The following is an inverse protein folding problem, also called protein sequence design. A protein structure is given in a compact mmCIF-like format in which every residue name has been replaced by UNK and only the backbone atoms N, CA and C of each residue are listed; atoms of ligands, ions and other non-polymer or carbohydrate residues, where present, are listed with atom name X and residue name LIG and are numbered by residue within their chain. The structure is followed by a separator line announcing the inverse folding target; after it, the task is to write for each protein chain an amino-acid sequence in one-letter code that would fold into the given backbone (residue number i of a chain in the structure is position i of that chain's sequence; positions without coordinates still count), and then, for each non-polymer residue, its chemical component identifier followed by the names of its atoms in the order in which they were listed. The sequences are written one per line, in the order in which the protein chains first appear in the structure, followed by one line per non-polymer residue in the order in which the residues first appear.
data_IF_425083027081
#
_entry.id   IF_425083027081
#
_cell.length_a   1.000
_cell.length_b   1.000
_cell.length_c   1.000
_cell.angle_alpha   90.00
_cell.angle_beta   90.00
_cell.angle_gamma   90.00
#
_symmetry.space_group_name_H-M   'P 1'
#
loop_
_entity.id
_entity.type
_entity.pdbx_description
1 polymer ?
#
# COMPACT_ATOMS: atom_id res chain seq x y z
N UNK A 1 6.33 -36.02 -85.60
CA UNK A 1 5.41 -37.04 -85.29
C UNK A 1 4.62 -36.33 -84.19
N UNK A 2 3.20 -35.98 -84.59
CA UNK A 2 2.31 -35.02 -83.66
C UNK A 2 2.07 -36.30 -82.58
N UNK A 3 1.44 -35.27 -81.73
CA UNK A 3 0.53 -35.73 -80.31
C UNK A 3 1.25 -35.70 -78.33
N UNK A 4 0.90 -35.79 -77.79
CA UNK A 4 -0.24 -34.54 -77.35
C UNK A 4 -0.44 -34.73 -76.14
N UNK A 5 -0.96 -34.03 -75.52
CA UNK A 5 -1.79 -33.37 -74.16
C UNK A 5 -1.46 -32.80 -73.24
N UNK A 6 -3.02 -31.77 -73.27
CA UNK A 6 -3.61 -30.91 -72.56
C UNK A 6 -3.89 -31.11 -71.01
N UNK A 7 -3.41 -30.15 -70.07
CA UNK A 7 -4.40 -29.37 -69.39
C UNK A 7 -3.79 -28.85 -68.13
N UNK A 8 -4.15 -27.50 -67.98
CA UNK A 8 -4.42 -26.43 -67.12
C UNK A 8 -4.14 -26.50 -65.48
N UNK A 9 -3.93 -25.76 -65.28
CA UNK A 9 -4.38 -25.05 -63.87
C UNK A 9 -3.57 -24.02 -63.41
N UNK A 10 -4.26 -22.65 -63.45
CA UNK A 10 -4.37 -21.24 -62.81
C UNK A 10 -3.35 -20.33 -62.02
N UNK A 11 -3.22 -18.96 -62.04
CA UNK A 11 -2.40 -18.73 -62.14
C UNK A 11 -2.41 -17.85 -60.69
N UNK A 12 -0.57 -17.57 -60.25
CA UNK A 12 -0.33 -17.09 -58.72
C UNK A 12 -0.70 -15.86 -59.09
N UNK A 13 -1.83 -15.65 -58.22
CA UNK A 13 -2.20 -14.12 -57.47
C UNK A 13 -1.54 -13.74 -56.92
N UNK A 14 -1.15 -12.46 -57.25
CA UNK A 14 -0.57 -11.16 -56.82
C UNK A 14 -1.03 -11.15 -55.21
N UNK A 15 -0.49 -11.60 -54.06
CA UNK A 15 -1.04 -10.70 -53.04
C UNK A 15 0.14 -9.82 -52.96
N UNK A 16 -0.23 -8.70 -53.37
CA UNK A 16 0.48 -7.54 -52.63
C UNK A 16 -0.18 -7.01 -51.61
N UNK A 17 0.08 -7.92 -50.02
CA UNK A 17 -0.30 -6.79 -49.21
C UNK A 17 -0.27 -5.58 -48.70
N UNK A 18 -1.37 -5.14 -48.32
CA UNK A 18 -1.11 -3.66 -47.89
C UNK A 18 -0.88 -3.72 -46.67
N UNK A 19 0.64 -3.21 -46.43
CA UNK A 19 1.13 -2.90 -45.72
C UNK A 19 0.69 -1.14 -45.03
N UNK A 20 -0.77 -1.45 -44.25
CA UNK A 20 -1.22 -0.41 -43.78
C UNK A 20 -0.08 0.20 -42.58
N UNK A 21 0.35 0.65 -43.20
CA UNK A 21 1.33 1.71 -42.05
C UNK A 21 0.56 2.24 -41.18
N UNK A 22 1.20 1.34 -39.68
CA UNK A 22 1.01 1.71 -38.34
C UNK A 22 1.18 3.72 -38.45
N UNK A 23 0.29 4.46 -38.34
CA UNK A 23 0.57 5.80 -38.08
C UNK A 23 0.91 5.32 -36.95
N UNK A 24 2.02 5.30 -36.60
CA UNK A 24 2.78 6.08 -35.16
C UNK A 24 2.22 7.70 -34.95
N UNK A 25 1.23 7.78 -33.92
CA UNK A 25 0.99 9.14 -33.54
C UNK A 25 1.85 9.91 -32.65
N UNK A 26 2.26 10.81 -33.36
CA UNK A 26 3.55 11.66 -32.90
C UNK A 26 2.52 12.14 -31.68
N UNK A 27 2.93 11.53 -30.36
CA UNK A 27 3.13 12.33 -29.20
C UNK A 27 3.28 14.01 -29.00
N UNK A 28 2.04 13.67 -28.22
CA UNK A 28 2.48 16.03 -27.73
C UNK A 28 3.73 16.46 -27.66
N UNK A 29 4.03 17.60 -28.12
CA UNK A 29 5.49 17.95 -27.06
C UNK A 29 5.38 19.37 -27.00
N UNK A 30 5.49 19.54 -25.52
CA UNK A 30 6.00 21.34 -25.42
C UNK A 30 7.15 21.78 -25.73
N UNK A 31 7.83 22.68 -25.35
CA UNK A 31 9.15 23.08 -25.20
C UNK A 31 9.10 23.82 -23.90
N UNK A 32 9.98 23.29 -22.99
CA UNK A 32 10.11 24.38 -21.39
C UNK A 32 11.69 24.19 -21.70
N UNK A 33 11.77 25.69 -21.93
CA UNK A 33 13.51 26.49 -22.14
C UNK A 33 13.91 25.72 -23.10
N UNK A 34 15.16 25.09 -22.95
CA UNK A 34 16.12 23.95 -24.14
C UNK A 34 15.52 22.54 -23.97
N UNK A 35 14.38 22.01 -22.97
CA UNK A 35 14.17 21.17 -23.11
C UNK A 35 12.25 20.75 -23.84
N UNK A 36 12.65 19.33 -24.54
CA UNK A 36 11.52 18.96 -25.33
C UNK A 36 10.76 18.11 -23.97
N UNK A 37 9.30 18.25 -24.28
CA UNK A 37 8.52 17.34 -23.33
C UNK A 37 7.85 16.80 -24.36
N UNK A 38 7.47 15.38 -23.79
CA UNK A 38 6.40 14.46 -24.42
C UNK A 38 5.43 14.10 -23.44
N UNK A 39 3.91 14.66 -23.66
CA UNK A 39 3.05 14.39 -23.08
C UNK A 39 2.27 12.83 -24.04
N UNK A 40 1.13 12.76 -23.25
CA UNK A 40 -0.11 11.96 -24.18
C UNK A 40 -1.23 12.97 -24.40
N UNK A 41 -2.14 12.35 -25.23
CA UNK A 41 -3.63 12.83 -25.79
C UNK A 41 -4.47 11.75 -25.12
N UNK A 42 -5.45 11.99 -24.25
CA UNK A 42 -7.00 11.74 -24.40
C UNK A 42 -7.92 12.56 -24.29
N UNK A 43 -8.60 12.00 -26.02
CA UNK A 43 -9.71 12.71 -26.10
C UNK A 43 -8.95 14.11 -26.81
N UNK A 44 -9.71 15.11 -25.70
CA UNK A 44 -9.50 16.82 -26.58
C UNK A 44 -8.59 16.98 -24.96
N UNK A 45 -8.14 16.49 -24.09
CA UNK A 45 -6.90 16.62 -23.13
C UNK A 45 -5.75 15.95 -23.74
N UNK A 46 -5.01 17.03 -23.38
CA UNK A 46 -3.61 16.90 -23.53
C UNK A 46 -2.88 16.98 -21.91
N UNK A 47 -1.89 15.70 -21.51
CA UNK A 47 -1.60 15.84 -20.17
C UNK A 47 -0.03 15.45 -20.20
N UNK A 48 1.03 16.18 -19.27
CA UNK A 48 2.44 15.98 -19.52
C UNK A 48 2.34 15.89 -18.00
N UNK A 49 2.64 14.41 -17.18
CA UNK A 49 2.99 14.25 -16.01
C UNK A 49 4.63 13.81 -15.59
N UNK A 50 5.04 14.27 -14.24
CA UNK A 50 6.49 13.76 -13.99
C UNK A 50 6.56 14.84 -14.35
N UNK A 51 6.55 16.09 -14.88
CA UNK A 51 7.55 17.26 -15.00
C UNK A 51 8.40 17.59 -13.63
N UNK A 52 9.54 17.62 -13.39
CA UNK A 52 10.40 18.21 -11.92
C UNK A 52 9.75 19.53 -12.07
N UNK A 53 9.30 20.14 -10.93
CA UNK A 53 8.87 21.48 -10.60
C UNK A 53 10.00 22.28 -9.92
N UNK A 54 10.74 21.62 -8.95
CA UNK A 54 11.67 21.74 -7.62
C UNK A 54 13.17 21.16 -7.59
N UNK A 55 14.02 21.25 -7.36
CA UNK A 55 14.81 20.46 -6.97
C UNK A 55 14.60 19.44 -5.94
N UNK A 56 15.21 18.00 -6.00
CA UNK A 56 14.54 17.29 -4.97
C UNK A 56 15.34 17.48 -3.72
N UNK A 57 14.35 17.57 -2.76
CA UNK A 57 14.46 17.67 -1.48
C UNK A 57 15.27 16.94 -0.51
N UNK A 58 16.26 16.61 -0.99
CA UNK A 58 17.09 15.68 -0.35
C UNK A 58 18.65 16.77 0.62
N UNK A 59 19.39 15.74 1.02
CA UNK A 59 20.15 16.39 1.74
C UNK A 59 19.92 17.79 2.06
N UNK A 60 21.24 18.72 1.92
CA UNK A 60 21.10 20.06 2.66
C UNK A 60 19.45 21.00 2.03
N UNK A 61 18.76 20.22 1.50
CA UNK A 61 17.35 20.70 1.05
C UNK A 61 16.19 20.33 1.36
N UNK A 62 16.32 19.00 2.04
CA UNK A 62 15.26 18.51 2.87
C UNK A 62 14.83 19.22 4.32
N UNK A 63 13.74 19.58 4.27
CA UNK A 63 12.73 20.31 5.22
C UNK A 63 13.42 21.99 4.98
N UNK A 64 13.89 22.22 3.44
CA UNK A 64 13.83 23.62 3.10
C UNK A 64 12.94 23.78 2.30
N UNK A 65 12.32 25.40 2.13
CA UNK A 65 11.76 25.82 0.86
C UNK A 65 11.79 25.24 -0.46
N UNK A 66 10.86 25.27 -1.27
CA UNK A 66 11.44 24.06 -2.37
C UNK A 66 12.24 25.40 -3.43
N UNK A 67 13.35 24.72 -3.70
CA UNK A 67 13.84 25.39 -4.72
C UNK A 67 13.64 25.08 -6.34
N UNK A 68 13.24 26.28 -7.15
CA UNK A 68 12.90 26.19 -8.07
C UNK A 68 13.60 25.71 -9.29
N UNK A 69 13.94 24.65 -10.13
CA UNK A 69 14.66 24.17 -11.44
C UNK A 69 14.71 25.59 -12.13
N UNK A 70 16.13 26.11 -12.58
CA UNK A 70 16.52 27.43 -12.68
C UNK A 70 16.41 26.95 -14.47
N UNK A 71 16.70 25.96 -15.05
CA UNK A 71 16.27 25.64 -16.28
C UNK A 71 16.49 24.06 -16.84
N UNK A 72 14.96 23.89 -17.28
CA UNK A 72 15.10 22.75 -18.12
C UNK A 72 15.91 22.62 -19.76
N UNK A 73 16.92 21.18 -19.44
CA UNK A 73 17.49 20.90 -21.01
C UNK A 73 17.34 19.58 -21.21
N UNK A 74 17.61 18.99 -22.44
CA UNK A 74 17.46 18.21 -23.25
C UNK A 74 15.68 17.37 -23.78
N UNK A 75 16.06 16.11 -23.00
CA UNK A 75 14.27 15.35 -23.22
C UNK A 75 13.66 14.96 -22.08
N UNK A 76 11.89 15.54 -21.80
CA UNK A 76 11.53 15.00 -21.05
C UNK A 76 10.59 14.21 -21.07
N UNK A 77 10.55 12.88 -20.45
CA UNK A 77 9.14 12.08 -20.80
C UNK A 77 8.17 11.98 -20.09
N UNK A 78 7.20 12.94 -20.34
CA UNK A 78 6.51 13.08 -19.54
C UNK A 78 5.15 12.32 -19.71
N UNK A 79 5.17 11.40 -20.52
CA UNK A 79 4.18 10.48 -20.64
C UNK A 79 3.36 9.17 -19.65
N UNK A 80 4.16 9.18 -18.44
CA UNK A 80 4.35 8.50 -17.97
C UNK A 80 3.95 8.95 -16.31
N UNK A 81 3.33 8.62 -15.71
CA UNK A 81 2.54 9.10 -13.87
C UNK A 81 4.13 8.78 -13.28
N UNK A 82 4.38 9.85 -12.36
CA UNK A 82 5.62 9.45 -11.63
C UNK A 82 5.62 8.75 -10.26
N UNK A 83 6.77 7.90 -9.76
CA UNK A 83 6.44 7.41 -9.01
C UNK A 83 5.44 7.57 -7.60
N UNK A 84 4.28 7.08 -7.21
CA UNK A 84 3.44 7.30 -6.25
C UNK A 84 4.15 7.62 -4.49
N UNK A 85 3.29 8.57 -4.15
CA UNK A 85 3.54 8.15 -2.31
C UNK A 85 2.35 7.74 -2.07
N UNK A 86 2.27 6.63 -0.74
CA UNK A 86 0.93 5.72 -0.39
C UNK A 86 0.04 6.75 0.35
N UNK A 87 -0.10 8.08 -0.37
CA UNK A 87 -1.04 8.98 0.27
C UNK A 87 -2.52 8.61 -0.57
N UNK A 88 -3.39 9.10 -0.16
CA UNK A 88 -4.78 9.14 -0.05
C UNK A 88 -5.18 9.78 -1.72
N UNK A 89 -6.02 9.86 -2.59
CA UNK A 89 -6.66 11.14 -3.42
C UNK A 89 -6.55 11.69 -2.90
N UNK A 90 -6.18 12.65 -3.63
CA UNK A 90 -6.15 14.45 -3.22
C UNK A 90 -8.11 14.65 -4.03
N UNK A 91 -8.79 15.85 -2.94
CA UNK A 91 -10.05 16.04 -2.80
C UNK A 91 -10.13 16.28 -4.53
N UNK A 92 -10.69 15.90 -5.20
CA UNK A 92 -11.36 16.25 -6.70
C UNK A 92 -11.85 17.22 -6.76
N UNK A 93 -12.04 18.18 -7.81
CA UNK A 93 -12.96 19.11 -8.52
C UNK A 93 -13.74 18.17 -8.95
N UNK A 94 -15.64 18.75 -8.43
CA UNK A 94 -16.53 17.80 -9.46
C UNK A 94 -16.65 18.49 -10.48
N UNK A 95 -16.22 19.76 -10.83
CA UNK A 95 -16.35 19.80 -12.45
C UNK A 95 -15.79 19.85 -12.96
N UNK A 96 -14.05 18.86 -13.09
CA UNK A 96 -13.48 18.28 -14.16
C UNK A 96 -13.83 17.86 -15.00
N UNK A 97 -13.47 17.61 -16.39
CA UNK A 97 -13.98 17.07 -17.71
C UNK A 97 -13.49 15.59 -17.22
N UNK A 98 -14.65 15.04 -18.01
CA UNK A 98 -14.10 13.30 -17.91
C UNK A 98 -13.03 12.71 -18.11
N UNK A 99 -12.40 13.45 -19.46
CA UNK A 99 -11.29 12.88 -19.75
C UNK A 99 -9.61 13.16 -18.75
N UNK A 100 -10.01 14.42 -17.94
CA UNK A 100 -9.13 15.22 -17.19
C UNK A 100 -9.34 14.44 -15.96
N UNK A 101 -10.60 14.44 -15.27
CA UNK A 101 -10.65 13.08 -14.43
C UNK A 101 -10.16 11.66 -14.61
N UNK A 102 -9.99 11.05 -15.68
CA UNK A 102 -9.38 9.98 -15.57
C UNK A 102 -8.17 9.76 -15.48
N UNK A 103 -7.20 10.72 -15.83
CA UNK A 103 -5.89 11.30 -16.28
C UNK A 103 -5.36 11.21 -14.87
N UNK A 104 -6.19 12.55 -14.09
CA UNK A 104 -6.19 12.78 -12.29
C UNK A 104 -5.66 11.39 -11.52
N UNK A 105 -7.13 10.94 -12.19
CA UNK A 105 -7.37 9.70 -10.80
C UNK A 105 -7.01 8.19 -11.33
N UNK A 106 -6.00 8.09 -12.51
CA UNK A 106 -5.20 6.67 -13.06
C UNK A 106 -4.48 6.47 -12.27
N UNK A 107 -3.66 7.44 -11.84
CA UNK A 107 -2.40 6.86 -10.54
C UNK A 107 -2.94 6.61 -9.57
N UNK A 108 -4.48 6.68 -8.92
CA UNK A 108 -4.98 6.21 -7.95
C UNK A 108 -5.94 5.36 -7.44
N UNK A 109 -6.25 4.97 -9.36
CA UNK A 109 -6.97 3.35 -9.27
C UNK A 109 -5.95 2.50 -9.59
N UNK A 110 -5.10 2.60 -9.14
CA UNK A 110 -4.04 1.39 -8.98
C UNK A 110 -4.40 1.12 -7.58
N UNK A 111 -4.16 -0.02 -7.07
CA UNK A 111 -4.21 -0.15 -5.29
C UNK A 111 -2.87 0.11 -5.01
N UNK A 112 -2.57 0.43 -4.16
CA UNK A 112 -1.41 0.88 -3.41
C UNK A 112 -0.78 0.29 -3.68
N UNK A 113 -0.95 -1.44 -3.02
CA UNK A 113 -0.21 -2.50 -2.90
C UNK A 113 0.18 -3.48 -4.19
N UNK A 114 -0.84 -3.08 -5.41
CA UNK A 114 0.00 -3.30 -6.42
C UNK A 114 0.88 -2.59 -6.82
N UNK A 115 0.81 -1.17 -6.94
CA UNK A 115 2.45 0.01 -7.38
C UNK A 115 3.61 -0.69 -6.39
N UNK A 116 3.10 -0.99 -5.38
CA UNK A 116 4.39 -1.65 -4.43
C UNK A 116 4.77 -2.58 -4.78
N UNK A 117 3.90 -3.65 -5.33
CA UNK A 117 4.41 -5.31 -6.21
C UNK A 117 4.88 -5.04 -7.50
N UNK A 118 4.68 -3.93 -8.00
CA UNK A 118 5.25 -3.18 -9.54
C UNK A 118 6.09 -2.44 -9.46
N UNK A 119 6.79 -2.05 -8.23
CA UNK A 119 8.08 -1.58 -8.05
C UNK A 119 7.24 0.23 -8.32
N UNK A 120 6.41 0.39 -8.68
CA UNK A 120 5.80 2.00 -9.16
C UNK A 120 5.82 2.67 -7.32
N UNK A 121 7.27 3.00 -6.78
CA UNK A 121 6.40 3.51 -5.41
C UNK A 121 8.20 4.19 -5.37
N UNK A 122 7.49 5.48 -4.26
CA UNK A 122 9.05 6.10 -4.04
C UNK A 122 10.14 5.28 -3.52
N UNK A 123 11.16 5.67 -3.77
CA UNK A 123 12.50 5.08 -2.91
C UNK A 123 12.96 5.40 -2.12
N UNK A 124 12.24 6.11 -1.06
CA UNK A 124 12.46 6.46 0.48
C UNK A 124 12.42 5.70 1.49
N UNK A 125 13.74 5.95 2.34
CA UNK A 125 13.88 5.63 3.80
C UNK A 125 12.38 5.53 4.64
N UNK A 126 11.97 4.77 5.06
CA UNK A 126 10.33 4.69 6.09
C UNK A 126 10.27 3.92 7.25
N UNK A 127 9.41 4.90 8.12
CA UNK A 127 8.97 4.15 9.31
C UNK A 127 7.32 3.71 9.11
N UNK A 128 7.03 2.51 9.48
CA UNK A 128 6.03 2.13 9.57
C UNK A 128 5.84 1.29 10.68
N UNK A 129 4.36 1.61 11.13
CA UNK A 129 3.88 1.24 12.65
C UNK A 129 2.24 0.92 12.98
N UNK A 130 2.10 0.14 13.76
CA UNK A 130 0.90 -0.07 14.01
C UNK A 130 0.49 0.22 16.32
N UNK A 131 -0.89 0.10 15.99
CA UNK A 131 -0.80 0.10 17.59
C UNK A 131 -1.26 -1.39 17.90
N UNK A 132 -1.39 -1.55 18.69
CA UNK A 132 -1.48 -3.21 19.02
C UNK A 132 -2.91 -3.66 18.83
N UNK A 133 -3.73 -2.70 19.35
CA UNK A 133 -5.23 -3.36 19.05
C UNK A 133 -6.32 -2.43 17.89
N UNK A 134 -5.43 -3.06 17.40
CA UNK A 134 -6.42 -1.72 15.82
C UNK A 134 -7.83 -1.50 15.37
N UNK A 135 -7.92 -3.11 15.72
CA UNK A 135 -9.50 -3.54 14.90
C UNK A 135 -10.24 -3.07 16.05
N UNK A 136 -9.89 -2.36 17.30
CA UNK A 136 -11.37 -2.85 18.90
C UNK A 136 -11.90 -1.56 18.64
N UNK A 137 -11.68 -0.45 17.84
CA UNK A 137 -12.69 1.16 17.80
C UNK A 137 -13.63 0.26 16.51
N UNK A 138 -12.93 -0.52 15.35
CA UNK A 138 -13.56 -0.35 13.76
C UNK A 138 -14.71 -1.47 14.54
N UNK A 139 -14.45 -2.59 15.46
CA UNK A 139 -15.30 -3.67 15.53
C UNK A 139 -16.77 -3.18 16.38
N UNK A 140 -16.58 -2.39 17.41
CA UNK A 140 -18.04 -0.95 17.45
C UNK A 140 -19.25 -1.37 16.28
N UNK A 141 -18.83 -1.17 14.77
CA UNK A 141 -19.88 -1.38 13.83
C UNK A 141 -20.62 -2.40 13.76
N UNK A 142 -19.66 -4.04 14.64
CA UNK A 142 -20.47 -5.21 14.13
C UNK A 142 -20.56 -6.03 15.16
N UNK A 143 -21.54 -5.13 16.19
CA UNK A 143 -22.06 -5.81 17.49
C UNK A 143 -22.98 -6.81 17.42
N UNK A 144 -23.60 -7.05 16.26
CA UNK A 144 -24.72 -7.46 15.64
C UNK A 144 -24.38 -9.02 15.12
N UNK A 145 -22.92 -9.61 15.15
CA UNK A 145 -22.48 -10.88 14.50
C UNK A 145 -22.02 -11.28 15.91
N UNK A 146 -22.95 -12.57 16.11
CA UNK A 146 -23.32 -13.67 17.22
C UNK A 146 -22.87 -14.90 17.06
N UNK A 147 -22.65 -15.60 15.54
CA UNK A 147 -22.28 -16.72 15.40
C UNK A 147 -20.91 -17.04 14.41
N UNK A 148 -20.29 -18.21 14.16
CA UNK A 148 -19.35 -18.36 13.12
C UNK A 148 -19.79 -18.08 11.62
N UNK A 149 -21.20 -18.58 11.58
CA UNK A 149 -21.86 -18.24 10.68
C UNK A 149 -22.12 -16.96 9.77
N UNK A 150 -22.12 -16.06 10.54
CA UNK A 150 -22.62 -14.04 10.83
C UNK A 150 -21.02 -13.89 10.49
N UNK A 151 -20.49 -14.46 11.20
CA UNK A 151 -18.16 -13.82 10.90
C UNK A 151 -18.50 -14.36 9.58
N UNK A 152 -18.11 -15.63 9.16
CA UNK A 152 -18.11 -15.94 7.79
C UNK A 152 -19.07 -15.20 6.74
N UNK A 153 -19.99 -14.61 6.76
CA UNK A 153 -20.38 -13.82 6.13
C UNK A 153 -20.37 -12.19 5.62
N UNK A 154 -20.07 -12.10 7.44
CA UNK A 154 -19.70 -10.66 7.05
C UNK A 154 -17.74 -10.50 6.51
N UNK A 155 -16.92 -11.17 6.41
CA UNK A 155 -15.71 -11.54 6.61
C UNK A 155 -15.98 -11.64 4.65
N UNK A 156 -16.35 -12.66 4.22
CA UNK A 156 -17.13 -12.43 2.69
C UNK A 156 -18.22 -11.17 2.03
N UNK A 157 -18.87 -10.59 2.37
CA UNK A 157 -19.54 -9.64 1.89
C UNK A 157 -18.41 -8.24 2.03
N UNK A 158 -17.74 -7.94 2.80
CA UNK A 158 -17.05 -6.70 2.91
C UNK A 158 -15.80 -6.98 3.04
N UNK A 159 -15.14 -7.41 3.19
CA UNK A 159 -13.18 -7.48 2.84
C UNK A 159 -13.14 -8.88 1.85
N UNK A 160 -13.93 -9.47 1.28
CA UNK A 160 -13.43 -10.81 0.55
C UNK A 160 -14.57 -10.82 -0.59
N UNK A 161 -15.30 -9.82 -1.25
CA UNK A 161 -16.26 -9.46 -2.19
C UNK A 161 -15.68 -10.38 -3.54
N UNK A 162 -16.52 -11.72 -3.82
CA UNK A 162 -16.29 -12.67 -4.76
C UNK A 162 -16.17 -13.63 -4.12
N UNK A 163 -15.62 -13.64 -2.94
CA UNK A 163 -14.65 -15.57 -2.41
C UNK A 163 -15.96 -16.10 -2.32
N UNK A 164 -15.74 -17.65 -2.50
CA UNK A 164 -16.97 -18.46 -1.76
C UNK A 164 -16.74 -18.99 -0.56
N UNK A 165 -17.96 -19.03 0.29
CA UNK A 165 -17.61 -19.51 1.61
C UNK A 165 -16.77 -20.37 2.44
N UNK A 166 -16.48 -21.60 1.60
CA UNK A 166 -15.35 -22.55 1.51
C UNK A 166 -13.79 -21.76 1.59
N UNK A 167 -13.72 -20.51 0.85
CA UNK A 167 -12.48 -20.08 0.70
C UNK A 167 -12.31 -19.31 2.42
N UNK A 168 -13.02 -19.22 2.51
CA UNK A 168 -12.76 -17.73 3.86
C UNK A 168 -13.04 -18.47 4.98
N UNK A 169 -13.62 -19.89 4.99
CA UNK A 169 -13.58 -20.54 6.28
C UNK A 169 -12.69 -21.33 7.15
N UNK A 170 -11.95 -21.40 5.97
CA UNK A 170 -10.23 -21.63 7.05
C UNK A 170 -9.88 -20.58 7.81
N UNK A 171 -10.26 -18.98 7.47
CA UNK A 171 -10.18 -17.68 8.66
C UNK A 171 -10.69 -18.03 9.75
N UNK A 172 -11.78 -19.10 10.30
CA UNK A 172 -12.06 -19.40 11.57
C UNK A 172 -11.72 -19.87 12.12
N UNK A 173 -10.74 -20.62 12.03
CA UNK A 173 -9.72 -21.62 12.50
C UNK A 173 -8.63 -20.91 12.74
N UNK A 174 -8.50 -19.82 12.10
CA UNK A 174 -7.22 -18.80 12.78
C UNK A 174 -7.37 -17.82 13.34
N UNK A 175 -8.77 -17.50 13.39
CA UNK A 175 -9.48 -16.25 14.21
C UNK A 175 -10.51 -17.17 15.01
N UNK A 176 -10.42 -17.59 16.38
CA UNK A 176 -10.88 -18.55 16.81
C UNK A 176 -12.33 -17.74 17.79
N UNK A 177 -13.04 -18.24 17.85
CA UNK A 177 -14.83 -18.01 19.12
C UNK A 177 -14.11 -18.55 20.52
N UNK A 178 -12.81 -17.37 20.54
CA UNK A 178 -12.37 -17.75 22.27
C UNK A 178 -11.50 -16.14 22.09
N UNK A 179 -12.64 -15.69 23.02
CA UNK A 179 -12.21 -14.45 23.58
C UNK A 179 -10.81 -13.98 23.75
N UNK A 180 -10.04 -15.08 24.80
CA UNK A 180 -8.27 -15.07 24.77
C UNK A 180 -7.73 -14.59 24.01
N UNK A 181 -7.78 -14.97 22.80
CA UNK A 181 -7.12 -15.16 21.70
C UNK A 181 -7.18 -13.77 20.84
N UNK A 182 -8.55 -12.91 21.13
CA UNK A 182 -8.90 -12.14 20.57
C UNK A 182 -8.55 -10.89 20.92
N UNK A 183 -8.73 -9.27 20.76
CA UNK A 183 -8.11 -8.09 20.71
C UNK A 183 -9.52 -7.53 21.32
N UNK A 184 -8.83 -7.13 22.69
CA UNK A 184 -7.57 -6.36 23.22
C UNK A 184 -7.10 -7.37 23.32
N UNK A 185 -6.12 -7.75 22.87
CA UNK A 185 -4.53 -8.63 23.09
C UNK A 185 -4.60 -9.22 24.48
N UNK A 186 -3.92 -10.23 24.63
CA UNK A 186 -3.48 -10.67 26.43
C UNK A 186 -4.35 -10.18 27.77
N UNK A 187 -5.34 -10.09 27.37
CA UNK A 187 -6.67 -9.95 28.68
C UNK A 187 -7.54 -11.07 28.60
N UNK A 188 -7.53 -11.81 28.33
CA UNK A 188 -8.52 -13.06 28.44
C UNK A 188 -9.64 -12.75 28.11
N UNK A 189 -10.43 -13.49 29.07
CA UNK A 189 -12.00 -13.55 28.71
C UNK A 189 -12.18 -11.53 28.92
N UNK A 190 -11.30 -11.41 29.57
CA UNK A 190 -12.29 -9.31 29.40
C UNK A 190 -12.38 -8.49 28.69
N UNK A 191 -13.19 -7.50 28.64
CA UNK A 191 -13.02 -6.82 27.37
C UNK A 191 -14.44 -7.42 26.25
N UNK A 192 -15.21 -8.51 26.38
CA UNK A 192 -15.60 -8.86 25.38
C UNK A 192 -17.26 -8.30 25.44
N UNK A 193 -16.57 -7.09 24.41
CA UNK A 193 -18.40 -5.86 24.70
C UNK A 193 -18.81 -6.24 23.89
N UNK A 194 -18.95 -7.43 23.29
CA UNK A 194 -19.94 -8.12 22.00
C UNK A 194 -20.02 -9.70 21.86
N UNK A 195 -20.65 -10.78 21.97
CA UNK A 195 -20.42 -11.45 22.23
C UNK A 195 -19.52 -12.62 20.77
N UNK A 196 -19.09 -11.47 19.70
CA UNK A 196 -17.80 -11.63 18.74
C UNK A 196 -17.10 -10.47 18.93
N UNK A 197 -17.03 -9.81 19.75
CA UNK A 197 -16.24 -8.31 19.67
C UNK A 197 -15.06 -8.83 19.59
N UNK A 198 -13.96 -9.46 20.54
CA UNK A 198 -12.18 -9.56 20.47
C UNK A 198 -11.81 -10.38 19.07
N UNK A 199 -12.86 -11.17 18.68
CA UNK A 199 -12.62 -12.09 17.46
C UNK A 199 -12.74 -10.91 16.42
N UNK A 200 -13.57 -10.20 15.99
CA UNK A 200 -14.18 -9.50 15.13
C UNK A 200 -13.04 -8.30 15.04
N UNK A 201 -12.20 -8.02 16.12
CA UNK A 201 -11.37 -7.05 16.82
C UNK A 201 -9.91 -7.06 16.19
N UNK A 202 -9.59 -9.06 16.62
CA UNK A 202 -8.50 -9.41 16.10
C UNK A 202 -8.67 -9.49 14.43
N UNK A 203 -9.59 -9.86 14.03
CA UNK A 203 -9.36 -10.16 12.49
C UNK A 203 -9.35 -8.61 11.75
N UNK A 204 -10.39 -7.80 12.05
CA UNK A 204 -10.14 -6.49 11.50
C UNK A 204 -8.83 -5.59 11.40
N UNK A 205 -8.09 -5.48 12.99
CA UNK A 205 -6.76 -5.14 13.35
C UNK A 205 -5.90 -6.20 12.64
N UNK A 206 -5.68 -6.87 12.09
CA UNK A 206 -4.82 -7.47 11.14
C UNK A 206 -5.05 -7.42 9.91
N UNK A 207 -6.30 -7.28 9.12
CA UNK A 207 -7.08 -7.22 7.67
C UNK A 207 -6.57 -5.51 7.43
N UNK A 208 -6.68 -4.89 8.34
CA UNK A 208 -7.15 -3.76 7.80
C UNK A 208 -5.09 -2.76 8.35
N UNK A 209 -4.50 -3.28 8.95
CA UNK A 209 -2.97 -2.58 9.18
C UNK A 209 -2.27 -3.66 9.47
N UNK A 210 -2.22 -4.57 10.53
CA UNK A 210 -0.82 -5.08 11.12
C UNK A 210 -0.83 -6.50 9.73
N UNK A 211 -1.45 -7.07 8.40
CA UNK A 211 -0.83 -7.69 7.65
C UNK A 211 -0.11 -6.76 6.69
N UNK A 212 -1.12 -5.49 6.48
CA UNK A 212 -0.31 -4.56 5.53
C UNK A 212 0.64 -3.76 6.01
N UNK A 213 1.35 -3.80 7.23
CA UNK A 213 2.45 -3.60 7.22
C UNK A 213 3.23 -4.47 7.70
N UNK A 214 2.87 -5.63 7.60
CA UNK A 214 4.41 -6.92 7.31
C UNK A 214 4.44 -7.18 5.94
N UNK A 215 3.84 -6.97 4.94
CA UNK A 215 3.60 -7.22 3.63
C UNK A 215 4.27 -6.07 3.07
N UNK A 216 4.24 -5.15 3.68
CA UNK A 216 5.04 -3.41 2.90
C UNK A 216 6.24 -3.19 3.13
N UNK A 217 6.96 -3.93 4.44
CA UNK A 217 8.08 -4.28 5.16
C UNK A 217 8.39 -5.56 4.09
N UNK A 218 7.76 -6.63 4.34
CA UNK A 218 8.22 -8.05 3.49
C UNK A 218 8.85 -7.41 1.85
N UNK A 219 8.49 -6.94 1.20
CA UNK A 219 7.92 -6.40 0.03
C UNK A 219 9.30 -5.31 -0.11
N UNK A 220 9.93 -4.02 0.53
CA UNK A 220 10.26 -3.31 0.60
C UNK A 220 11.98 -3.16 1.19
N UNK A 221 11.59 -3.55 2.39
CA UNK A 221 12.77 -3.66 3.43
C UNK A 221 14.39 -4.10 2.84
N UNK A 222 14.45 -4.98 2.17
CA UNK A 222 15.72 -5.74 1.14
C UNK A 222 15.95 -4.42 0.12
N UNK A 223 14.94 -3.46 -0.61
CA UNK A 223 15.37 -2.57 -1.40
C UNK A 223 15.56 -0.82 -0.86
N UNK A 224 14.92 -0.87 0.04
CA UNK A 224 15.35 0.69 0.73
C UNK A 224 14.95 0.41 2.00
N UNK A 225 15.38 1.12 2.96
CA UNK A 225 15.58 1.12 4.53
C UNK A 225 14.62 1.70 4.98
N UNK A 226 14.14 0.48 5.79
CA UNK A 226 12.55 0.55 6.72
C UNK A 226 12.88 0.35 7.95
N UNK A 227 12.20 0.54 8.91
CA UNK A 227 12.17 0.23 10.21
C UNK A 227 10.32 0.02 10.69
N UNK A 228 10.40 -0.66 11.43
CA UNK A 228 8.73 -1.12 12.38
C UNK A 228 8.55 -0.41 13.63
N UNK A 229 7.51 0.11 14.49
CA UNK A 229 7.09 0.08 15.53
C UNK A 229 5.66 -0.79 16.11
N UNK A 230 5.89 -0.96 17.26
CA UNK A 230 4.34 -1.89 17.61
C UNK A 230 3.97 -0.65 18.56
N UNK A 231 3.46 -0.07 19.01
CA UNK A 231 2.53 0.78 20.28
C UNK A 231 2.11 -0.44 21.23
N UNK A 232 1.94 -0.43 22.43
CA UNK A 232 1.58 -1.58 23.66
C UNK A 232 1.96 -0.21 24.45
N UNK A 233 1.22 0.85 24.29
CA UNK A 233 1.80 2.24 25.45
C UNK A 233 -0.08 2.48 25.46
N UNK A 234 -0.03 3.39 26.54
CA UNK A 234 -1.31 3.98 27.08
C UNK A 234 -2.89 3.25 27.06
N UNK A 235 -2.74 1.98 27.66
CA UNK A 235 -4.24 1.28 27.07
C UNK A 235 -5.39 2.38 27.84
N UNK A 236 -6.70 2.10 26.88
CA UNK A 236 -7.81 2.30 26.95
C UNK A 236 -8.76 1.30 27.46
N UNK A 237 -9.48 1.70 29.02
CA UNK A 237 -10.60 0.62 29.51
C UNK A 237 -11.15 -0.49 28.36
N UNK A 238 -11.60 -1.00 27.92
CA UNK A 238 -12.49 -1.95 27.28
C UNK A 238 -11.78 -1.95 25.91
N UNK A 239 -11.25 -1.39 25.77
CA UNK A 239 -10.33 -1.06 23.87
C UNK A 239 -8.97 -1.19 23.71
N UNK A 240 -8.48 -1.65 24.52
CA UNK A 240 -7.00 -1.56 25.19
C UNK A 240 -5.76 -0.51 23.99
N UNK A 241 -5.37 -0.93 22.59
CA UNK A 241 -4.45 0.13 22.35
C UNK A 241 -5.01 0.26 21.23
N UNK A 242 -6.27 0.96 20.83
CA UNK A 242 -6.66 0.87 19.77
C UNK A 242 -6.03 1.97 18.43
N UNK A 243 -6.80 2.10 17.56
CA UNK A 243 -6.29 2.27 16.20
C UNK A 243 -6.47 4.53 16.79
N UNK A 244 -5.02 4.57 16.60
CA UNK A 244 -5.06 6.66 17.06
C UNK A 244 -4.00 6.31 17.89
N UNK A 245 -3.67 5.56 18.99
CA UNK A 245 -3.46 5.39 19.99
C UNK A 245 -1.79 5.90 19.89
N UNK A 246 -1.40 5.57 18.69
CA UNK A 246 0.14 5.98 18.07
C UNK A 246 0.19 7.64 18.35
N UNK A 247 -0.51 8.21 18.50
CA UNK A 247 -0.69 10.05 18.07
C UNK A 247 -0.48 10.28 20.02
N UNK A 248 -1.22 9.48 20.82
CA UNK A 248 -1.25 9.29 22.07
C UNK A 248 0.43 9.22 22.54
N UNK A 249 0.92 7.89 21.79
CA UNK A 249 2.37 7.49 22.56
C UNK A 249 3.39 8.68 21.72
N UNK A 250 3.18 9.32 20.70
CA UNK A 250 3.98 10.62 20.23
C UNK A 250 4.02 11.91 21.50
N UNK A 251 2.72 12.30 21.45
CA UNK A 251 2.83 13.28 22.37
C UNK A 251 2.65 13.26 23.37
N UNK A 252 2.91 12.00 24.32
CA UNK A 252 3.04 11.94 26.06
C UNK A 252 4.33 11.40 26.03
N UNK A 253 4.66 10.41 24.95
CA UNK A 253 6.46 9.96 24.89
C UNK A 253 7.33 10.77 24.68
N UNK A 254 8.05 11.00 25.31
CA UNK A 254 9.94 11.84 24.83
C UNK A 254 10.80 10.53 24.16
N UNK A 255 10.56 9.56 24.51
CA UNK A 255 11.01 8.42 23.59
C UNK A 255 11.05 8.17 22.09
N UNK A 256 9.59 8.03 22.42
CA UNK A 256 9.19 7.51 20.93
C UNK A 256 9.59 8.74 20.05
N UNK A 257 8.91 9.74 20.49
CA UNK A 257 8.98 10.93 19.63
C UNK A 257 10.30 11.52 19.30
N UNK A 258 11.44 11.56 20.00
CA UNK A 258 13.17 11.46 19.92
C UNK A 258 13.33 10.33 18.89
N UNK A 259 12.97 9.49 19.51
CA UNK A 259 13.23 8.10 17.96
C UNK A 259 12.66 9.00 16.46
N UNK A 260 11.32 9.14 16.71
CA UNK A 260 10.80 10.00 15.20
C UNK A 260 11.69 11.24 14.63
N UNK A 261 12.07 11.56 15.53
CA UNK A 261 12.79 13.13 15.57
C UNK A 261 14.47 12.92 15.23
N UNK A 262 15.05 12.21 15.37
CA UNK A 262 15.73 11.58 14.72
C UNK A 262 15.95 11.20 13.17
N UNK A 263 15.04 10.41 13.00
CA UNK A 263 14.84 9.83 11.59
C UNK A 263 14.17 11.02 10.81
N UNK A 264 13.40 12.32 11.22
CA UNK A 264 12.96 13.38 10.59
C UNK A 264 14.74 13.70 10.33
N UNK A 265 15.49 14.30 11.01
CA UNK A 265 16.50 14.68 10.88
C UNK A 265 17.61 14.30 10.18
N UNK A 266 17.63 12.65 9.99
CA UNK A 266 19.47 12.14 9.86
C UNK A 266 18.97 10.90 8.78
N UNK A 267 17.45 11.07 8.62
CA UNK A 267 16.72 9.40 7.76
C UNK A 267 17.24 7.95 8.62
N UNK A 268 17.80 8.38 9.86
CA UNK A 268 17.72 7.17 10.33
C UNK A 268 17.76 7.12 11.99
N UNK A 269 16.38 6.76 12.65
CA UNK A 269 16.10 7.00 13.90
C UNK A 269 17.04 6.19 14.80
N UNK A 270 18.18 5.29 14.22
CA UNK A 270 19.08 4.65 15.33
C UNK A 270 20.71 5.18 15.49
N UNK A 271 20.65 6.39 14.60
CA UNK A 271 21.78 7.14 14.63
C UNK A 271 23.17 6.75 14.15
N UNK A 272 23.16 5.59 13.03
CA UNK A 272 23.94 4.73 12.47
C UNK A 272 23.93 3.03 12.80
N UNK A 273 23.20 3.06 14.05
CA UNK A 273 23.21 1.67 14.87
C UNK A 273 22.87 0.54 14.36
N UNK A 274 21.77 0.86 13.16
CA UNK A 274 20.94 0.06 12.69
C UNK A 274 20.25 -1.17 13.62
N UNK A 275 19.99 -0.73 14.78
CA UNK A 275 19.53 -1.63 15.83
C UNK A 275 18.36 -1.64 15.61
N UNK A 276 17.57 -1.18 15.03
CA UNK A 276 15.67 -1.47 14.86
C UNK A 276 15.59 -1.20 13.13
N UNK A 277 16.93 -1.51 12.55
CA UNK A 277 16.43 -1.62 11.07
C UNK A 277 15.85 -2.90 10.50
N UNK A 278 14.85 -2.89 10.13
CA UNK A 278 13.88 -3.77 9.79
C UNK A 278 14.44 -4.88 8.77
N UNK A 279 14.54 -6.47 9.04
CA UNK A 279 15.05 -6.88 8.52
C UNK A 279 14.15 -8.27 8.10
N UNK A 280 13.82 -8.70 6.98
CA UNK A 280 12.76 -9.50 6.24
C UNK A 280 12.87 -10.76 7.11
N UNK A 281 13.96 -11.53 7.30
CA UNK A 281 14.60 -12.52 7.71
C UNK A 281 14.08 -12.82 9.45
N UNK A 282 14.34 -11.93 9.85
CA UNK A 282 14.99 -11.31 11.60
C UNK A 282 13.43 -11.11 12.07
N UNK A 283 12.66 -10.08 11.15
CA UNK A 283 11.31 -10.67 11.55
C UNK A 283 11.46 -9.13 13.03
N UNK A 284 12.08 -7.95 13.24
CA UNK A 284 12.30 -7.49 14.55
C UNK A 284 11.59 -6.03 14.31
N UNK A 285 10.86 -6.09 15.56
CA UNK A 285 9.77 -4.62 15.85
C UNK A 285 10.10 -3.57 17.17
N UNK A 286 10.41 -2.90 16.89
CA UNK A 286 10.39 -1.61 17.76
C UNK A 286 9.11 -1.40 18.63
N UNK A 287 8.77 -2.23 19.71
CA UNK A 287 7.82 -2.00 20.84
C UNK A 287 8.25 -0.90 21.52
N UNK A 288 6.85 0.22 21.52
CA UNK A 288 6.76 0.85 22.56
C UNK A 288 5.90 1.09 23.51
N UNK A 289 6.74 0.98 24.62
CA UNK A 289 5.41 0.33 25.72
C UNK A 289 5.57 1.02 26.97
N UNK A 290 4.44 0.99 28.07
CA UNK A 290 4.93 1.45 29.55
C UNK A 290 6.36 0.89 30.09
N UNK A 291 6.56 2.07 30.79
CA UNK A 291 7.08 1.55 32.54
C UNK A 291 8.67 2.18 31.96
N UNK A 292 9.67 1.12 32.83
CA UNK A 292 11.01 1.84 32.87
C UNK A 292 11.80 1.87 31.66
N UNK A 293 11.53 0.63 30.09
CA UNK A 293 11.85 0.21 29.53
C UNK A 293 11.05 0.62 28.52
N UNK A 294 10.81 1.93 28.09
CA UNK A 294 9.60 2.10 26.92
C UNK A 294 10.08 1.73 25.79
N UNK A 295 10.69 1.31 25.35
CA UNK A 295 11.39 1.21 24.23
C UNK A 295 12.03 -0.18 23.89
N UNK A 296 11.13 -1.31 23.38
CA UNK A 296 12.36 -2.57 23.32
C UNK A 296 11.99 -3.41 22.00
N UNK A 297 12.86 -3.92 21.93
CA UNK A 297 13.18 -4.80 19.99
C UNK A 297 12.47 -6.05 20.92
N UNK A 298 11.50 -6.64 20.36
CA UNK A 298 10.52 -7.79 19.83
C UNK A 298 10.72 -8.24 18.26
N UNK A 299 10.31 -9.25 18.50
CA UNK A 299 9.72 -10.20 17.74
C UNK A 299 7.91 -10.05 16.99
N UNK A 300 8.38 -9.87 15.60
CA UNK A 300 7.19 -9.62 15.03
C UNK A 300 6.49 -11.15 14.20
N UNK A 301 5.87 -11.70 15.36
CA UNK A 301 5.78 -12.90 14.35
C UNK A 301 4.32 -13.70 15.23
N UNK A 302 3.66 -12.47 15.76
CA UNK A 302 2.53 -13.18 16.49
C UNK A 302 1.63 -12.85 15.12
N UNK A 303 0.53 -14.00 15.18
CA UNK A 303 -0.29 -14.45 14.62
C UNK A 303 -0.15 -14.65 12.95
N UNK A 304 1.16 -14.91 12.88
CA UNK A 304 1.91 -14.92 10.56
C UNK A 304 1.00 -16.09 10.34
N UNK A 305 0.39 -17.09 10.73
CA UNK A 305 -0.25 -17.67 9.60
C UNK A 305 -1.67 -16.58 9.64
N UNK A 306 -2.17 -16.18 10.56
CA UNK A 306 -3.57 -15.50 10.21
C UNK A 306 -3.30 -14.57 9.13
N UNK A 307 -2.78 -13.80 9.29
CA UNK A 307 -2.45 -12.77 8.88
C UNK A 307 -1.74 -13.06 7.15
N UNK A 308 -0.89 -14.29 6.94
CA UNK A 308 -0.60 -14.23 5.62
C UNK A 308 -2.17 -15.29 4.73
N UNK A 309 -2.97 -16.11 5.79
CA UNK A 309 -3.81 -16.23 4.95
C UNK A 309 -4.84 -14.71 4.31
N UNK A 310 -4.92 -13.79 5.67
CA UNK A 310 -5.79 -12.54 5.30
C UNK A 310 -5.16 -12.12 3.76
N UNK A 311 -3.72 -12.16 3.94
CA UNK A 311 -3.01 -11.18 2.36
C UNK A 311 -3.35 -12.33 1.64
N UNK A 312 -2.95 -13.61 1.37
CA UNK A 312 -3.21 -14.34 0.41
C UNK A 312 -4.45 -14.27 -0.14
N UNK A 313 -5.71 -14.15 0.28
CA UNK A 313 -7.35 -13.61 0.28
C UNK A 313 -7.51 -12.80 -0.15
N UNK A 314 -7.14 -11.21 0.25
CA UNK A 314 -7.12 -10.81 -0.51
C UNK A 314 -6.33 -9.87 -1.66
N UNK A 315 -5.21 -11.05 -2.10
CA UNK A 315 -4.74 -11.22 -3.31
C UNK A 315 -5.62 -11.53 -4.27
N UNK A 316 -6.26 -12.57 -3.72
CA UNK A 316 -6.95 -13.46 -4.54
C UNK A 316 -8.82 -13.04 -4.86
N UNK A 317 -9.13 -11.91 -3.70
CA UNK A 317 -10.39 -11.41 -3.75
C UNK A 317 -10.10 -9.79 -3.85
N UNK A 318 -9.44 -8.60 -4.32
CA UNK A 318 -8.97 -7.19 -3.72
C UNK A 318 -10.99 -6.62 -3.82
N UNK A 319 -10.51 -5.50 -3.03
CA UNK A 319 -11.51 -4.18 -2.18
C UNK A 319 -11.92 -3.75 -3.51
#
# INVERSE_FOLDING_TARGET
MFSSHLTTLLPLALWLGRFAAVRCGTLPTVQLDQATVYGIINGSVTSFFNIPFAEPPIGDLRLRLPKPIDNYNGTINATQVGAQCIQQIPPLREDMPAEMLQDVIAPFKEPVRNAVLAGRIAHVPFITGDSLDEGTIFASGAFNITTDAEFLDYMRSLYFPGASGAEVAPLLDLYPDDPAQGSPFGTGDENQLAPMFKRVAAFEGDFLFQSQRRSLLTLRSSKQHAWSYLVDRNPFPGVGIPHGNDILALSRGEDFLDYIIQFVATLDPDGGSNRTRYDPASRRVLSVLDGEEPLAIEQDDAREAAMEAVVALSFKYPL
#
